data_IF_791747406122
#
_entry.id   IF_791747406122
#
_cell.length_a   1.000
_cell.length_b   1.000
_cell.length_c   1.000
_cell.angle_alpha   90.00
_cell.angle_beta   90.00
_cell.angle_gamma   90.00
#
_symmetry.space_group_name_H-M   'P 1'
#
loop_
_entity.id
_entity.type
_entity.pdbx_description
1 polymer ?
#
# COMPACT_ATOMS: atom_id res chain seq x y z
N UNK A 1 12.07 -5.85 -44.39
CA UNK A 1 10.66 -5.87 -44.03
C UNK A 1 10.40 -6.00 -42.49
N UNK A 2 10.93 -6.76 -41.49
CA UNK A 2 11.04 -7.42 -40.34
C UNK A 2 11.13 -6.10 -39.23
N UNK A 3 12.52 -5.65 -39.89
CA UNK A 3 13.20 -4.64 -39.13
C UNK A 3 12.37 -2.77 -39.03
N UNK A 4 11.73 -2.66 -40.36
CA UNK A 4 10.72 -1.99 -40.43
C UNK A 4 10.23 -1.71 -39.02
N UNK A 5 9.15 -2.98 -39.56
CA UNK A 5 8.24 -3.00 -38.06
C UNK A 5 8.70 -2.84 -37.18
N UNK A 6 9.62 -3.33 -36.29
CA UNK A 6 10.29 -3.46 -35.28
C UNK A 6 10.28 -1.66 -34.86
N UNK A 7 10.91 -0.78 -35.64
CA UNK A 7 10.38 0.45 -35.55
C UNK A 7 9.58 1.09 -35.87
N UNK A 8 8.66 0.76 -36.65
CA UNK A 8 7.44 1.13 -36.16
C UNK A 8 6.44 0.93 -35.45
N UNK A 9 6.90 -0.25 -34.51
CA UNK A 9 6.04 -1.00 -33.38
C UNK A 9 6.93 0.24 -32.32
N UNK A 10 8.18 0.34 -32.09
CA UNK A 10 8.57 0.68 -31.46
C UNK A 10 7.95 2.43 -31.45
N UNK A 11 8.13 3.02 -32.43
CA UNK A 11 7.48 4.69 -32.81
C UNK A 11 6.10 4.14 -32.41
N UNK A 12 4.92 3.90 -32.50
CA UNK A 12 3.98 3.70 -32.18
C UNK A 12 3.99 3.75 -30.76
N UNK A 13 4.72 3.25 -30.03
CA UNK A 13 4.98 3.15 -28.59
C UNK A 13 5.34 4.54 -27.74
N UNK A 14 5.51 5.50 -28.60
CA UNK A 14 5.90 6.74 -28.02
C UNK A 14 4.50 7.48 -27.39
N UNK A 15 3.78 7.64 -29.12
CA UNK A 15 2.38 8.48 -29.28
C UNK A 15 1.58 8.05 -28.32
N UNK A 16 1.56 7.03 -27.21
CA UNK A 16 0.63 6.78 -26.16
C UNK A 16 1.27 8.01 -25.24
N UNK A 17 2.37 8.05 -24.58
CA UNK A 17 2.96 9.10 -24.12
C UNK A 17 2.65 10.55 -23.81
N UNK A 18 2.66 10.38 -25.11
CA UNK A 18 2.16 12.35 -25.20
C UNK A 18 0.40 12.85 -25.32
N UNK A 19 0.00 11.66 -25.59
CA UNK A 19 -1.36 11.27 -25.23
C UNK A 19 -1.98 11.87 -23.54
N UNK A 20 -1.18 10.68 -23.03
CA UNK A 20 -2.07 11.38 -21.78
C UNK A 20 -1.44 12.73 -20.93
N UNK A 21 -0.09 12.97 -21.53
CA UNK A 21 -0.14 14.01 -20.77
C UNK A 21 -0.57 15.28 -21.48
N UNK A 22 -1.17 15.33 -22.51
CA UNK A 22 -2.41 16.30 -22.97
C UNK A 22 -3.45 16.27 -22.79
N UNK A 23 -4.19 14.73 -21.99
CA UNK A 23 -5.18 14.47 -21.71
C UNK A 23 -5.16 14.93 -19.83
N UNK A 24 -3.91 14.73 -19.31
CA UNK A 24 -3.80 14.89 -17.98
C UNK A 24 -3.87 16.78 -17.49
N UNK A 25 -3.28 17.45 -18.79
CA UNK A 25 -3.09 19.23 -18.50
C UNK A 25 -4.58 19.54 -18.90
N UNK A 26 -5.46 18.73 -20.06
CA UNK A 26 -6.53 19.11 -19.92
C UNK A 26 -7.54 19.14 -19.05
N UNK A 27 -7.25 17.71 -18.41
CA UNK A 27 -8.01 17.48 -17.18
C UNK A 27 -7.56 18.48 -15.75
N UNK A 28 -6.43 18.47 -15.63
CA UNK A 28 -6.08 20.24 -14.64
C UNK A 28 -7.13 21.13 -14.86
N UNK A 29 -6.91 21.72 -16.74
CA UNK A 29 -7.73 22.86 -16.76
C UNK A 29 -9.27 22.94 -16.68
N UNK A 30 -9.89 21.82 -16.75
CA UNK A 30 -11.21 21.79 -16.26
C UNK A 30 -11.23 21.72 -14.88
N UNK A 31 -11.13 20.96 -14.14
CA UNK A 31 -10.43 21.10 -12.75
C UNK A 31 -10.58 22.90 -12.48
N UNK A 32 -9.48 23.33 -12.76
CA UNK A 32 -9.68 25.06 -12.45
C UNK A 32 -10.02 25.84 -13.14
N UNK A 33 -11.36 24.95 -14.08
CA UNK A 33 -12.45 25.63 -14.64
C UNK A 33 -14.00 25.19 -13.67
N UNK A 34 -13.19 24.72 -12.61
CA UNK A 34 -14.75 24.32 -11.66
C UNK A 34 -15.22 23.31 -12.40
N UNK A 35 -15.43 22.34 -13.60
CA UNK A 35 -15.85 21.16 -14.33
C UNK A 35 -15.33 19.89 -13.61
N UNK A 36 -15.66 19.59 -12.20
CA UNK A 36 -14.81 18.54 -11.68
C UNK A 36 -15.44 17.35 -12.75
N UNK A 37 -16.62 17.01 -12.77
CA UNK A 37 -16.71 15.75 -13.39
C UNK A 37 -16.42 15.55 -14.83
N UNK A 38 -15.84 16.31 -16.49
CA UNK A 38 -15.14 16.43 -16.79
C UNK A 38 -13.84 16.19 -16.60
N UNK A 39 -13.25 16.84 -15.29
CA UNK A 39 -11.80 16.52 -15.01
C UNK A 39 -11.63 14.96 -15.00
N UNK A 40 -12.80 14.27 -13.96
CA UNK A 40 -12.56 13.31 -13.65
C UNK A 40 -12.95 12.53 -14.56
N UNK A 41 -13.77 12.50 -16.11
CA UNK A 41 -13.69 11.60 -17.31
C UNK A 41 -12.29 11.94 -18.09
N UNK A 42 -11.34 12.31 -18.28
CA UNK A 42 -10.34 12.97 -18.65
C UNK A 42 -8.98 12.48 -17.87
N UNK A 43 -9.29 12.42 -16.40
CA UNK A 43 -8.14 11.40 -15.56
C UNK A 43 -8.29 10.23 -15.51
N UNK A 44 -10.08 9.45 -15.57
CA UNK A 44 -10.23 7.91 -15.70
C UNK A 44 -9.53 7.80 -17.40
N UNK A 45 -9.66 8.51 -18.41
CA UNK A 45 -9.46 7.84 -19.35
C UNK A 45 -7.34 7.52 -19.83
N UNK A 46 -7.22 8.28 -18.66
CA UNK A 46 -5.84 8.10 -18.44
C UNK A 46 -5.56 6.75 -17.90
N UNK A 47 -5.90 6.87 -16.23
CA UNK A 47 -5.92 5.35 -15.87
C UNK A 47 -6.71 4.14 -16.66
N UNK A 48 -7.37 4.35 -17.69
CA UNK A 48 -7.82 3.03 -18.85
C UNK A 48 -6.51 2.98 -19.77
N UNK A 49 -5.47 3.42 -19.74
CA UNK A 49 -4.09 3.15 -20.30
C UNK A 49 -3.11 2.31 -19.11
N UNK A 50 -3.37 1.86 -18.09
CA UNK A 50 -2.52 1.49 -17.07
C UNK A 50 -1.90 2.78 -16.76
N UNK A 51 -1.51 4.00 -17.21
CA UNK A 51 -1.01 4.98 -16.23
C UNK A 51 -1.59 4.88 -14.59
N UNK A 52 -0.76 5.40 -13.87
CA UNK A 52 -1.05 5.34 -12.63
C UNK A 52 0.40 6.39 -11.67
N UNK A 53 0.14 7.53 -10.97
CA UNK A 53 0.86 8.13 -10.92
C UNK A 53 0.52 8.62 -9.12
N UNK A 54 0.74 9.42 -8.50
CA UNK A 54 0.54 10.01 -7.10
C UNK A 54 -0.54 10.90 -7.49
N UNK A 55 0.32 11.94 -8.74
CA UNK A 55 -0.16 13.15 -8.77
C UNK A 55 -1.70 13.21 -9.60
N UNK A 56 -1.88 11.80 -10.65
CA UNK A 56 -3.36 11.03 -11.05
C UNK A 56 -4.19 11.37 -10.17
N UNK A 57 -3.70 10.22 -8.94
CA UNK A 57 -4.54 9.88 -7.91
C UNK A 57 -5.39 11.12 -6.74
N UNK A 58 -4.21 12.14 -6.80
CA UNK A 58 -4.44 13.01 -6.20
C UNK A 58 -5.36 14.04 -6.63
N UNK A 59 -4.98 14.40 -7.92
CA UNK A 59 -5.95 15.28 -8.79
C UNK A 59 -7.35 14.73 -8.92
N UNK A 60 -7.51 12.88 -9.19
CA UNK A 60 -9.20 12.13 -9.18
C UNK A 60 -9.40 12.44 -7.91
N UNK A 61 -9.02 12.05 -6.93
CA UNK A 61 -9.18 12.54 -5.48
C UNK A 61 -9.63 14.04 -4.85
N UNK A 62 -9.28 14.71 -5.38
CA UNK A 62 -9.81 16.41 -5.12
C UNK A 62 -10.74 16.52 -6.16
N UNK A 63 -11.25 16.11 -7.53
CA UNK A 63 -12.06 16.52 -8.17
C UNK A 63 -13.20 15.58 -7.43
N UNK A 64 -13.20 14.66 -7.40
CA UNK A 64 -14.39 13.43 -6.45
C UNK A 64 -14.55 14.75 -5.23
N UNK A 65 -13.50 14.46 -4.30
CA UNK A 65 -13.81 15.90 -3.24
C UNK A 65 -14.88 16.62 -3.51
N UNK A 66 -14.52 17.99 -4.29
CA UNK A 66 -15.25 18.67 -5.31
C UNK A 66 -16.77 18.38 -5.16
N UNK A 67 -16.94 17.56 -5.62
CA UNK A 67 -18.19 16.51 -6.05
C UNK A 67 -18.85 15.97 -4.51
N UNK A 68 -18.48 16.29 -3.68
CA UNK A 68 -18.49 15.23 -2.67
C UNK A 68 -18.44 13.58 -2.83
N UNK A 69 -18.16 13.30 -3.19
CA UNK A 69 -17.94 11.74 -4.03
C UNK A 69 -17.08 10.97 -2.48
N UNK A 70 -17.54 10.88 -1.60
CA UNK A 70 -16.69 10.60 -0.55
C UNK A 70 -15.93 9.31 -0.74
N UNK A 71 -16.40 8.21 -0.65
CA UNK A 71 -15.79 7.04 -1.13
C UNK A 71 -14.96 6.62 -2.28
N UNK A 72 -14.82 7.49 -3.58
CA UNK A 72 -13.89 7.50 -4.62
C UNK A 72 -13.55 9.07 -4.23
N UNK A 73 -13.22 10.02 -3.33
CA UNK A 73 -12.24 10.98 -3.41
C UNK A 73 -10.90 9.96 -1.92
N UNK A 74 -11.19 9.44 -0.93
CA UNK A 74 -11.00 8.61 -0.23
C UNK A 74 -10.20 7.68 -0.97
N UNK A 75 -10.46 7.00 -1.49
CA UNK A 75 -10.17 5.79 -2.50
C UNK A 75 -8.88 6.58 -3.16
N UNK A 76 -8.96 7.46 -3.47
CA UNK A 76 -7.46 7.97 -4.95
C UNK A 76 -7.08 8.63 -3.99
N UNK A 77 -7.19 9.50 -2.76
CA UNK A 77 -5.96 9.69 -2.14
C UNK A 77 -5.28 8.46 -1.30
N UNK A 78 -6.21 7.67 -0.74
CA UNK A 78 -5.38 6.84 -0.15
C UNK A 78 -4.39 5.65 -1.17
N UNK A 79 -4.27 5.41 -2.24
CA UNK A 79 -3.91 5.41 -3.55
C UNK A 79 -2.52 5.94 -3.68
N UNK A 80 -3.01 7.89 -3.95
CA UNK A 80 -1.76 8.34 -3.85
C UNK A 80 -1.11 8.45 -2.62
N UNK A 81 -1.40 8.12 -1.56
CA UNK A 81 -0.40 8.09 -0.28
C UNK A 81 0.73 6.48 -0.82
N UNK A 82 0.10 5.96 -1.23
CA UNK A 82 0.42 4.59 -1.23
C UNK A 82 1.56 4.82 -2.23
N UNK A 83 2.26 5.54 -2.99
CA UNK A 83 2.90 6.07 -4.30
C UNK A 83 4.06 6.87 -3.61
N UNK A 84 3.38 8.02 -2.74
CA UNK A 84 3.74 8.89 -2.34
C UNK A 84 3.81 8.96 -0.39
N UNK A 85 3.93 8.35 -0.02
CA UNK A 85 3.92 8.12 1.38
C UNK A 85 4.01 9.02 2.48
N UNK A 86 4.88 10.10 2.03
CA UNK A 86 6.19 11.38 2.83
C UNK A 86 5.17 12.78 2.56
N UNK A 87 4.30 12.51 1.42
CA UNK A 87 3.57 13.75 0.90
C UNK A 87 2.60 14.44 2.20
N UNK A 88 3.32 15.44 1.89
CA UNK A 88 2.19 16.32 3.05
C UNK A 88 1.24 16.71 2.51
N UNK A 89 0.80 16.84 1.13
CA UNK A 89 -0.54 17.56 0.48
C UNK A 89 -1.38 16.49 0.29
N UNK A 90 -1.00 15.45 0.15
CA UNK A 90 -1.92 14.07 -0.02
C UNK A 90 -2.34 13.43 1.67
N UNK A 91 -1.52 13.95 2.79
CA UNK A 91 -2.12 13.53 3.80
C UNK A 91 -2.93 14.65 5.27
N UNK A 92 -3.10 15.83 4.42
CA UNK A 92 -3.08 16.73 4.18
C UNK A 92 -4.96 17.06 4.00
N UNK A 93 -5.37 16.56 2.43
CA UNK A 93 -6.00 16.81 2.12
C UNK A 93 -6.92 15.23 2.49
N UNK A 94 -5.93 14.35 2.38
CA UNK A 94 -7.35 12.70 2.74
C UNK A 94 -7.84 12.89 4.37
N UNK A 95 -7.44 13.75 4.83
CA UNK A 95 -8.09 14.09 6.24
C UNK A 95 -9.13 14.72 6.35
N UNK A 96 -9.17 15.94 5.54
CA UNK A 96 -10.22 16.60 5.27
C UNK A 96 -11.23 15.48 4.32
N UNK A 97 -11.03 14.87 3.55
CA UNK A 97 -11.98 13.59 3.01
C UNK A 97 -12.54 12.82 3.99
N UNK A 98 -11.46 12.80 4.92
CA UNK A 98 -11.87 11.29 6.19
C UNK A 98 -12.57 12.16 7.24
N UNK A 99 -12.91 13.54 7.38
CA UNK A 99 -13.81 14.26 8.18
C UNK A 99 -15.43 14.46 7.42
N UNK A 100 -15.76 14.18 6.09
CA UNK A 100 -16.44 13.82 5.59
C UNK A 100 -17.45 12.29 5.55
N UNK A 101 -16.82 11.50 6.63
CA UNK A 101 -17.58 10.27 6.65
C UNK A 101 -18.21 10.45 7.94
N UNK A 102 -19.23 9.44 7.90
CA UNK A 102 -20.03 8.97 9.10
C UNK A 102 -19.83 8.87 10.11
N UNK A 103 -18.67 7.08 9.36
CA UNK A 103 -18.30 6.49 10.51
C UNK A 103 -17.20 7.26 11.80
N UNK A 104 -17.06 7.59 13.22
CA UNK A 104 -16.19 7.82 14.10
C UNK A 104 -15.74 6.73 14.17
N UNK A 105 -14.33 6.36 13.46
CA UNK A 105 -13.69 4.71 13.84
C UNK A 105 -12.28 5.02 14.80
N UNK A 106 -12.07 4.71 15.95
CA UNK A 106 -10.91 5.07 16.54
C UNK A 106 -9.75 4.49 16.29
N UNK A 107 -8.60 4.62 15.58
CA UNK A 107 -7.50 4.07 16.00
C UNK A 107 -7.10 3.80 17.05
N UNK A 108 -6.58 2.11 17.54
CA UNK A 108 -6.19 2.01 18.51
C UNK A 108 -4.57 2.20 18.43
N UNK A 109 -4.07 3.03 18.97
CA UNK A 109 -2.89 3.25 19.42
C UNK A 109 -1.76 2.58 19.33
N UNK A 110 -0.66 2.39 18.75
CA UNK A 110 0.09 1.32 18.99
C UNK A 110 1.26 2.21 19.50
N UNK A 111 1.46 0.64 21.04
CA UNK A 111 2.10 1.50 21.96
C UNK A 111 3.11 0.20 22.43
N UNK A 112 4.31 0.88 22.98
CA UNK A 112 5.55 0.25 23.79
C UNK A 112 6.13 -0.30 22.51
N UNK A 113 6.36 -1.89 22.59
CA UNK A 113 7.35 -2.76 21.90
C UNK A 113 6.82 -2.46 20.73
N UNK A 114 5.50 -2.73 20.15
CA UNK A 114 4.75 -3.18 19.19
C UNK A 114 5.20 -2.28 18.35
N UNK A 115 4.88 -0.79 18.70
CA UNK A 115 5.37 0.27 17.40
C UNK A 115 6.64 0.47 17.58
N UNK A 116 7.40 -0.38 17.91
CA UNK A 116 9.39 -0.08 18.01
C UNK A 116 9.44 -0.97 16.83
N UNK A 117 9.14 -2.62 17.12
CA UNK A 117 9.44 -3.47 15.71
C UNK A 117 9.01 -3.24 14.87
N UNK A 118 7.22 -2.80 14.63
CA UNK A 118 6.77 -2.37 13.14
C UNK A 118 7.46 -1.63 13.06
N UNK A 119 7.73 -0.18 13.65
CA UNK A 119 8.65 1.08 12.91
C UNK A 119 10.19 0.17 12.15
N UNK A 120 10.59 -0.44 12.92
CA UNK A 120 11.97 -0.96 12.44
C UNK A 120 11.57 -1.99 11.04
N UNK A 121 10.88 -2.99 11.60
CA UNK A 121 10.14 -3.94 10.72
C UNK A 121 10.17 -2.97 8.96
N UNK A 122 9.37 -1.77 8.92
CA UNK A 122 8.77 -0.85 7.81
C UNK A 122 10.00 0.39 7.35
N UNK A 123 11.31 0.37 7.64
CA UNK A 123 12.19 1.24 7.41
C UNK A 123 12.40 0.43 5.77
N UNK A 124 12.54 -0.90 6.14
CA UNK A 124 13.19 -1.66 4.82
C UNK A 124 11.97 -2.74 3.91
N UNK A 125 11.98 -3.06 2.92
CA UNK A 125 11.25 -3.79 2.59
C UNK A 125 11.73 -5.05 3.26
N UNK A 126 10.52 -6.17 2.80
CA UNK A 126 11.02 -7.99 2.93
C UNK A 126 12.53 -7.80 1.99
N UNK A 127 12.51 -7.86 1.12
CA UNK A 127 13.75 -8.16 -0.06
C UNK A 127 14.95 -7.73 0.64
N UNK A 128 14.81 -6.54 0.98
CA UNK A 128 16.29 -5.70 1.60
C UNK A 128 16.80 -6.08 2.62
N UNK A 129 15.69 -6.63 3.66
CA UNK A 129 15.99 -7.55 4.90
C UNK A 129 16.66 -8.75 4.87
N UNK A 130 16.44 -9.20 3.52
CA UNK A 130 16.58 -10.72 3.24
C UNK A 130 18.43 -10.56 2.96
N UNK A 131 18.39 -9.34 1.86
CA UNK A 131 19.65 -9.22 1.56
C UNK A 131 20.85 -9.04 2.26
N UNK A 132 20.28 -7.92 3.67
CA UNK A 132 20.98 -7.86 4.85
C UNK A 132 21.29 -9.57 5.59
N UNK A 133 20.11 -10.36 5.47
CA UNK A 133 20.48 -11.54 6.00
C UNK A 133 22.12 -12.49 5.43
N UNK A 134 21.22 -12.32 4.23
CA UNK A 134 22.51 -13.20 3.12
C UNK A 134 23.90 -12.57 3.30
N UNK A 135 23.91 -11.25 3.74
CA UNK A 135 25.17 -10.17 3.81
C UNK A 135 26.00 -10.53 5.07
N UNK A 136 25.25 -11.28 6.25
CA UNK A 136 25.65 -11.33 7.66
C UNK A 136 26.23 -12.99 7.30
N UNK A 137 25.62 -14.30 6.32
CA UNK A 137 25.88 -15.14 6.34
C UNK A 137 27.39 -15.37 5.40
N UNK A 138 27.53 -14.21 4.80
CA UNK A 138 29.12 -13.97 3.77
C UNK A 138 29.48 -13.41 5.09
N UNK A 139 29.52 -12.93 5.97
CA UNK A 139 30.70 -12.02 6.62
C UNK A 139 30.48 -13.21 7.87
N UNK A 140 29.84 -14.21 8.48
CA UNK A 140 29.95 -15.18 8.67
C UNK A 140 31.47 -16.05 8.86
N UNK A 141 30.77 -16.64 7.65
CA UNK A 141 31.50 -17.62 6.57
C UNK A 141 33.01 -16.48 6.65
N UNK A 142 33.16 -15.77 6.39
CA UNK A 142 34.43 -15.28 5.99
C UNK A 142 35.19 -15.38 7.31
N UNK A 143 34.53 -14.45 8.69
CA UNK A 143 34.76 -14.50 9.47
C UNK A 143 35.21 -15.88 10.62
N UNK A 144 34.80 -16.86 9.78
CA UNK A 144 34.78 -18.05 10.78
C UNK A 144 36.00 -19.03 9.58
N UNK A 145 36.20 -18.73 8.64
CA UNK A 145 37.23 -19.21 7.87
C UNK A 145 38.65 -18.40 8.29
N UNK A 146 38.46 -16.98 8.70
CA UNK A 146 39.89 -16.35 9.19
C UNK A 146 40.23 -16.37 10.47
N UNK A 147 39.20 -17.42 11.28
CA UNK A 147 39.21 -17.89 12.88
C UNK A 147 40.12 -18.88 12.35
N UNK A 148 40.29 -19.63 11.22
CA UNK A 148 40.79 -21.38 11.22
C UNK A 148 42.30 -20.98 10.42
N UNK A 149 42.57 -19.50 9.76
CA UNK A 149 43.82 -19.59 8.95
C UNK A 149 44.81 -18.62 9.19
N UNK A 150 44.07 -17.33 11.08
CA UNK A 150 44.73 -16.61 11.45
C UNK A 150 45.86 -17.21 12.55
N UNK A 151 47.07 -16.67 12.44
CA UNK A 151 47.80 -17.15 13.38
C UNK A 151 47.78 -16.67 14.83
N UNK A 152 47.67 -15.55 15.11
CA UNK A 152 47.96 -14.38 16.18
C UNK A 152 46.53 -14.50 17.31
N UNK A 153 46.81 -14.62 18.22
CA UNK A 153 45.80 -14.53 19.23
C UNK A 153 44.50 -13.57 19.35
N UNK A 154 45.52 -12.53 19.51
CA UNK A 154 44.15 -11.47 19.07
C UNK A 154 43.57 -11.65 18.02
N UNK A 155 43.91 -11.65 16.58
CA UNK A 155 42.71 -11.60 15.40
C UNK A 155 42.27 -12.70 15.53
N UNK A 156 42.36 -13.79 16.14
CA UNK A 156 41.24 -15.20 16.14
C UNK A 156 40.55 -15.29 16.81
N UNK A 157 40.92 -14.41 18.69
CA UNK A 157 39.44 -13.65 18.81
C UNK A 157 39.06 -12.96 18.40
N UNK A 158 38.98 -12.29 17.81
CA UNK A 158 38.16 -10.97 16.94
C UNK A 158 37.70 -11.58 16.04
N UNK A 159 38.00 -12.38 15.06
CA UNK A 159 37.23 -13.21 14.15
C UNK A 159 36.14 -14.25 15.07
N UNK A 160 36.71 -14.94 15.98
CA UNK A 160 35.72 -15.61 16.54
C UNK A 160 34.38 -14.89 17.41
N UNK A 161 34.27 -13.49 17.98
CA UNK A 161 33.74 -12.74 18.30
C UNK A 161 32.81 -12.41 17.18
N UNK A 162 33.72 -12.07 16.33
CA UNK A 162 33.18 -11.14 14.82
C UNK A 162 32.16 -12.06 13.92
N UNK A 163 32.35 -13.26 13.89
CA UNK A 163 32.09 -14.27 13.46
C UNK A 163 30.01 -14.53 14.19
N UNK A 164 30.64 -14.69 15.68
CA UNK A 164 29.04 -14.84 16.36
C UNK A 164 28.68 -14.03 16.60
N UNK A 165 29.19 -12.66 16.41
CA UNK A 165 28.11 -11.60 16.07
C UNK A 165 27.23 -11.73 14.97
N UNK A 166 28.00 -11.66 14.05
CA UNK A 166 27.45 -11.79 12.30
C UNK A 166 26.33 -12.84 12.13
N UNK A 167 26.22 -14.12 13.27
CA UNK A 167 25.62 -14.94 13.28
C UNK A 167 24.37 -14.42 14.25
N UNK A 168 24.83 -13.69 15.16
CA UNK A 168 23.05 -13.29 16.12
C UNK A 168 22.40 -12.38 14.94
N UNK A 169 23.62 -11.27 14.49
CA UNK A 169 22.51 -10.27 13.68
C UNK A 169 21.80 -10.80 12.27
N UNK A 170 22.23 -11.76 12.07
CA UNK A 170 21.08 -12.97 10.91
C UNK A 170 20.16 -13.02 11.87
N UNK A 171 20.23 -13.71 12.90
CA UNK A 171 19.25 -13.77 13.38
C UNK A 171 17.52 -13.33 13.73
N UNK A 172 18.59 -11.69 13.74
CA UNK A 172 18.08 -10.16 13.97
C UNK A 172 17.30 -10.72 12.46
N UNK A 173 17.85 -10.14 11.41
CA UNK A 173 17.68 -9.65 10.01
C UNK A 173 16.66 -10.50 9.49
N UNK A 174 16.69 -11.96 9.95
CA UNK A 174 15.72 -13.13 9.23
C UNK A 174 14.18 -12.84 10.48
N UNK A 175 14.38 -12.47 11.74
CA UNK A 175 13.41 -12.07 12.78
C UNK A 175 12.29 -10.86 12.14
N UNK A 176 13.50 -10.06 11.46
CA UNK A 176 12.50 -8.64 11.22
C UNK A 176 11.52 -8.78 9.29
N UNK A 177 12.63 -9.52 8.78
CA UNK A 177 12.29 -10.39 7.50
C UNK A 177 10.86 -11.28 7.75
N UNK A 178 11.15 -11.85 8.21
CA UNK A 178 9.89 -12.61 8.81
C UNK A 178 8.57 -12.02 9.14
N UNK A 179 8.52 -10.86 9.84
CA UNK A 179 7.77 -9.82 10.91
C UNK A 179 7.09 -9.05 9.58
N UNK A 180 8.12 -8.74 8.90
CA UNK A 180 7.66 -7.36 7.80
C UNK A 180 7.17 -8.33 6.59
N UNK A 181 7.52 -9.76 6.56
CA UNK A 181 6.17 -10.66 5.39
C UNK A 181 4.91 -10.71 5.91
N UNK A 182 5.18 -11.01 7.15
CA UNK A 182 3.63 -10.93 7.87
C UNK A 182 3.15 -9.59 7.85
N UNK A 183 3.44 -8.74 7.90
CA UNK A 183 2.73 -7.46 7.97
C UNK A 183 2.09 -7.27 6.83
N UNK A 184 2.89 -7.40 5.80
CA UNK A 184 2.76 -7.14 3.94
C UNK A 184 1.63 -8.33 3.59
N UNK A 185 1.89 -9.55 4.33
CA UNK A 185 0.70 -10.89 3.75
C UNK A 185 -0.69 -9.68 3.95
N UNK A 186 -0.85 -9.53 5.25
CA UNK A 186 -1.95 -9.13 5.68
C UNK A 186 -2.50 -7.61 5.36
N UNK A 187 -1.60 -6.81 5.23
CA UNK A 187 -2.16 -5.62 4.61
C UNK A 187 -2.97 -6.17 3.24
N UNK A 188 -4.41 -6.06 3.37
CA UNK A 188 -5.03 -5.79 2.12
C UNK A 188 -6.24 -4.41 2.51
N UNK A 189 -5.69 -3.37 2.38
CA UNK A 189 -6.97 -2.43 2.76
C UNK A 189 -8.16 -2.24 1.43
N UNK A 190 -9.09 -1.64 1.87
CA UNK A 190 -9.90 -1.55 0.97
C UNK A 190 -11.04 -0.31 1.64
N UNK A 191 -11.93 0.34 0.73
CA UNK A 191 -12.53 1.33 1.22
C UNK A 191 -14.20 0.98 0.74
N UNK A 192 -14.67 0.87 1.55
CA UNK A 192 -16.22 1.34 1.30
C UNK A 192 -17.02 1.99 0.36
N UNK A 193 -17.62 1.16 -0.41
CA UNK A 193 -18.51 2.46 -1.65
C UNK A 193 -19.98 2.24 -1.79
N UNK A 194 -20.70 2.11 -0.81
CA UNK A 194 -21.90 1.40 -0.77
C UNK A 194 -22.33 2.66 0.52
N UNK A 195 -23.01 3.64 -0.02
CA UNK A 195 -23.43 4.68 0.85
C UNK A 195 -23.91 4.34 2.40
N UNK A 196 -24.83 3.03 2.40
CA UNK A 196 -24.75 2.30 4.05
C UNK A 196 -24.56 0.81 3.10
N UNK A 197 -23.82 0.10 4.35
CA UNK A 197 -23.03 -1.43 4.35
C UNK A 197 -23.64 -1.76 5.52
N UNK A 198 -24.51 -3.13 5.63
CA UNK A 198 -24.81 -3.60 6.56
C UNK A 198 -23.75 -5.05 6.56
N UNK A 199 -23.03 -4.85 7.84
CA UNK A 199 -22.16 -6.22 8.35
C UNK A 199 -22.85 -7.03 9.17
N UNK A 200 -22.96 -8.40 8.69
CA UNK A 200 -23.22 -9.78 9.00
C UNK A 200 -21.89 -10.15 9.74
N UNK A 201 -22.60 -10.95 10.67
CA UNK A 201 -21.56 -12.21 11.91
C UNK A 201 -21.50 -12.89 10.81
N UNK A 202 -21.68 -13.42 10.05
CA UNK A 202 -21.45 -14.63 9.14
C UNK A 202 -21.37 -13.91 7.52
N UNK A 203 -21.21 -15.12 6.37
CA UNK A 203 -21.42 -14.78 5.12
C UNK A 203 -22.20 -15.19 4.30
N UNK A 204 -23.47 -14.84 5.12
CA UNK A 204 -24.72 -15.05 4.65
C UNK A 204 -25.90 -14.22 4.95
N UNK A 205 -27.11 -13.76 4.01
CA UNK A 205 -27.75 -12.91 4.08
C UNK A 205 -28.71 -12.77 5.34
N UNK A 206 -28.80 -14.39 5.89
CA UNK A 206 -29.86 -14.34 6.90
C UNK A 206 -29.40 -13.86 8.10
N UNK A 207 -27.72 -14.10 8.03
CA UNK A 207 -26.99 -13.50 9.71
C UNK A 207 -27.68 -12.33 10.22
N UNK A 208 -27.20 -12.15 11.14
CA UNK A 208 -27.89 -11.09 12.11
C UNK A 208 -26.58 -9.88 11.99
N UNK A 209 -27.58 -8.67 11.94
CA UNK A 209 -26.30 -7.43 11.64
C UNK A 209 -25.62 -7.15 12.95
N UNK A 210 -24.13 -7.15 12.47
CA UNK A 210 -23.44 -6.81 13.86
C UNK A 210 -23.77 -5.31 13.75
N UNK A 211 -23.44 -4.59 12.76
CA UNK A 211 -23.25 -3.44 12.62
C UNK A 211 -23.40 -2.56 11.00
N UNK A 212 -23.19 -1.42 11.05
CA UNK A 212 -23.35 -0.72 9.81
C UNK A 212 -22.39 -0.05 9.39
N UNK A 213 -21.73 0.32 8.38
CA UNK A 213 -20.71 1.33 8.18
C UNK A 213 -21.41 1.79 6.66
N UNK A 214 -20.92 2.61 6.45
CA UNK A 214 -20.82 4.22 5.17
C UNK A 214 -20.00 4.07 4.30
N UNK A 215 -20.25 5.10 3.42
CA UNK A 215 -18.88 4.71 1.91
C UNK A 215 -17.83 5.76 2.66
N UNK A 216 -16.94 5.64 2.11
CA UNK A 216 -15.23 6.14 2.37
C UNK A 216 -14.43 5.52 3.93
N UNK A 217 -15.69 4.44 4.24
CA UNK A 217 -14.74 4.18 5.74
C UNK A 217 -13.73 2.82 5.05
N UNK A 218 -12.80 2.84 5.56
CA UNK A 218 -11.75 2.28 5.36
C UNK A 218 -11.47 0.77 6.21
N UNK A 219 -11.01 0.18 5.78
CA UNK A 219 -11.21 -1.63 6.08
C UNK A 219 -9.94 -2.09 5.82
N UNK A 220 -9.58 -3.13 6.71
CA UNK A 220 -8.95 -4.34 6.02
C UNK A 220 -9.47 -5.76 5.77
N UNK A 221 -9.23 -6.31 4.75
CA UNK A 221 -10.10 -7.82 4.36
C UNK A 221 -9.23 -8.96 4.50
N UNK A 222 -9.31 -9.74 5.41
CA UNK A 222 -8.62 -10.21 6.12
C UNK A 222 -9.17 -11.96 5.71
N UNK A 223 -10.14 -12.17 5.07
CA UNK A 223 -10.71 -13.12 4.22
C UNK A 223 -11.80 -12.80 3.41
N UNK A 224 -12.09 -13.87 2.08
CA UNK A 224 -12.82 -13.92 1.25
C UNK A 224 -13.41 -15.16 0.81
N UNK A 225 -15.29 -15.06 1.02
CA UNK A 225 -15.98 -16.33 0.66
C UNK A 225 -17.14 -15.74 0.05
N UNK A 226 -16.61 -16.35 -0.91
CA UNK A 226 -17.71 -16.32 -2.31
C UNK A 226 -18.20 -14.64 -2.46
N UNK A 227 -19.22 -14.22 -2.12
CA UNK A 227 -19.78 -12.84 -2.80
C UNK A 227 -19.53 -11.89 -1.07
N UNK A 228 -18.76 -12.82 0.11
CA UNK A 228 -18.61 -11.93 1.24
C UNK A 228 -17.42 -11.81 1.63
N UNK A 229 -16.85 -10.54 1.64
CA UNK A 229 -15.12 -10.29 2.48
C UNK A 229 -15.51 -10.12 4.03
N UNK A 230 -14.92 -10.80 4.80
CA UNK A 230 -14.56 -10.36 5.70
C UNK A 230 -13.57 -9.17 6.11
N UNK A 231 -14.14 -7.76 6.91
CA UNK A 231 -13.53 -7.08 6.95
C UNK A 231 -13.02 -7.00 8.65
N UNK A 232 -11.89 -6.74 8.75
CA UNK A 232 -11.79 -5.61 10.42
C UNK A 232 -11.15 -4.70 10.41
N UNK A 233 -11.88 -3.57 11.61
CA UNK A 233 -12.08 -1.87 11.63
C UNK A 233 -10.50 -1.75 12.33
N UNK A 234 -10.38 -0.68 12.66
CA UNK A 234 -9.49 -0.50 13.00
C UNK A 234 -9.25 0.15 15.02
N UNK A 235 -10.70 -0.39 14.98
CA UNK A 235 -11.18 -0.72 16.46
C UNK A 235 -11.02 -2.58 16.70
N UNK A 236 -10.53 -2.97 15.88
CA UNK A 236 -10.53 -4.59 16.39
C UNK A 236 -11.75 -5.58 16.03
N UNK A 237 -12.87 -4.56 15.40
CA UNK A 237 -14.04 -5.14 15.19
C UNK A 237 -14.20 -5.61 13.88
N UNK A 238 -14.77 -7.00 13.83
CA UNK A 238 -14.63 -7.44 12.52
C UNK A 238 -16.54 -7.87 12.00
N UNK A 239 -16.62 -8.11 10.89
CA UNK A 239 -17.45 -8.75 10.00
C UNK A 239 -17.80 -8.98 8.84
N UNK A 240 -18.70 -9.45 8.08
CA UNK A 240 -18.94 -9.98 6.83
C UNK A 240 -19.32 -8.20 6.14
N UNK A 241 -19.21 -8.15 5.15
CA UNK A 241 -19.98 -7.48 4.06
C UNK A 241 -19.85 -7.92 2.43
N UNK A 242 -20.71 -7.78 1.90
CA UNK A 242 -20.87 -7.56 0.47
C UNK A 242 -19.72 -7.32 -0.51
N UNK A 243 -19.15 -8.26 -1.63
CA UNK A 243 -17.92 -7.92 -2.24
C UNK A 243 -18.01 -6.53 -2.61
N UNK A 244 -19.37 -6.63 -3.56
CA UNK A 244 -19.98 -5.09 -4.08
C UNK A 244 -19.54 -4.01 -3.17
N UNK A 245 -19.71 -3.84 -1.97
CA UNK A 245 -20.02 -2.80 -1.64
C UNK A 245 -18.52 -2.31 -1.27
N UNK A 246 -17.56 -3.14 -1.65
CA UNK A 246 -16.30 -2.71 -1.40
C UNK A 246 -15.07 -2.93 -2.06
N UNK A 247 -13.84 -1.90 -1.81
CA UNK A 247 -13.02 -2.18 -3.08
C UNK A 247 -11.74 -1.84 -2.75
N UNK A 248 -10.97 -3.29 -3.22
CA UNK A 248 -9.05 -2.89 -2.90
C UNK A 248 -8.28 -1.94 -3.35
N UNK A 249 -7.92 -1.44 -2.37
CA UNK A 249 -6.45 -0.44 -2.75
C UNK A 249 -5.68 -0.97 -3.76
N UNK A 250 -5.04 -2.63 -3.17
CA UNK A 250 -4.15 -2.91 -4.28
C UNK A 250 -4.25 -3.41 -5.12
N UNK A 251 -5.27 -3.33 -5.98
CA UNK A 251 -5.58 -3.50 -7.09
C UNK A 251 -5.20 -1.88 -8.16
N UNK A 252 -3.98 -2.21 -9.15
CA UNK A 252 -4.17 -1.06 -10.58
C UNK A 252 -4.70 -1.56 -11.53
#
# INVERSE_FOLDING_TARGET
MKKVIYILSFLLSFGVFAENDILFKKANALYNQGKYAEAIEKYDNILETGKHSADLYFNLANAHYKLNNIAPSIYFYEKALHLAPNDSDIKNNIAFARNMTVDDIDVIPEVGFSKIIKSISNKMSFDAWAKVAVGFVFCFVILFLAYYFVYSTLNKRLAFIGSTLSLLLLFVALFFAFHKYNIDKKDNPAIIFAQESKVKSEPNIRSEESFRLHEGTKVQVIDDVNNWKKIKLSDEKTGWVSSKDVKLLNNY
#
